data_IF_971618379632
#
_entry.id   IF_971618379632
#
_cell.length_a   1.000
_cell.length_b   1.000
_cell.length_c   1.000
_cell.angle_alpha   90.00
_cell.angle_beta   90.00
_cell.angle_gamma   90.00
#
_symmetry.space_group_name_H-M   'P 1'
#
loop_
_entity.id
_entity.type
_entity.pdbx_description
1 polymer ?
#
# COMPACT_ATOMS: atom_id res chain seq x y z
N UNK A 1 13.46 45.46 -34.25
CA UNK A 1 13.61 43.69 -34.53
C UNK A 1 12.62 42.88 -33.83
N UNK A 2 11.95 42.79 -34.97
CA UNK A 2 10.96 41.41 -34.28
C UNK A 2 11.80 39.84 -34.28
N UNK A 3 12.05 39.41 -32.96
CA UNK A 3 12.56 38.19 -33.13
C UNK A 3 11.39 36.92 -32.99
N UNK A 4 11.70 36.33 -33.99
CA UNK A 4 10.76 35.03 -34.45
C UNK A 4 11.40 33.70 -33.90
N UNK A 5 10.81 33.28 -32.66
CA UNK A 5 11.34 32.32 -31.77
C UNK A 5 11.13 31.05 -32.51
N UNK A 6 12.49 30.72 -32.78
CA UNK A 6 12.92 29.06 -33.40
C UNK A 6 11.84 28.33 -33.02
N UNK A 7 11.15 26.90 -34.05
CA UNK A 7 10.79 26.08 -33.78
C UNK A 7 10.89 25.40 -32.69
N UNK A 8 12.13 24.97 -32.10
CA UNK A 8 12.23 24.68 -30.96
C UNK A 8 12.12 24.94 -29.68
N UNK A 9 12.18 26.84 -29.80
CA UNK A 9 12.06 27.48 -28.56
C UNK A 9 10.69 27.74 -28.31
N UNK A 10 9.74 27.48 -29.73
CA UNK A 10 8.01 27.05 -29.44
C UNK A 10 7.69 26.06 -28.49
N UNK A 11 8.72 24.86 -28.91
CA UNK A 11 8.50 23.45 -28.45
C UNK A 11 8.55 23.42 -27.25
N UNK A 12 9.90 24.21 -26.48
CA UNK A 12 10.10 24.35 -25.36
C UNK A 12 9.12 25.07 -24.14
N UNK A 13 8.24 26.61 -25.24
CA UNK A 13 7.09 27.15 -24.69
C UNK A 13 6.25 26.11 -24.26
N UNK A 14 5.89 25.27 -25.22
CA UNK A 14 4.37 24.42 -25.32
C UNK A 14 4.93 23.25 -23.92
N UNK A 15 5.79 23.05 -23.89
CA UNK A 15 6.04 22.22 -21.93
C UNK A 15 6.02 22.96 -21.29
N UNK A 16 6.22 24.21 -21.17
CA UNK A 16 6.29 25.20 -20.01
C UNK A 16 4.78 25.27 -19.44
N UNK A 17 4.04 25.68 -20.91
CA UNK A 17 2.92 26.28 -20.63
C UNK A 17 1.58 24.94 -20.80
N UNK A 18 2.39 23.76 -20.84
CA UNK A 18 1.15 22.65 -20.57
C UNK A 18 1.29 22.78 -18.92
N UNK A 19 0.17 23.50 -18.58
CA UNK A 19 -0.63 23.26 -17.61
C UNK A 19 -0.63 21.68 -17.07
N UNK A 20 -0.28 21.12 -15.50
CA UNK A 20 -0.26 19.56 -15.43
C UNK A 20 -1.25 18.60 -15.17
N UNK A 21 -1.56 18.14 -16.30
CA UNK A 21 -2.22 16.99 -16.83
C UNK A 21 -3.36 16.93 -15.66
N UNK A 22 -4.69 16.94 -15.85
CA UNK A 22 -5.82 17.06 -15.03
C UNK A 22 -6.04 16.20 -13.72
N UNK A 23 -5.28 15.55 -13.63
CA UNK A 23 -4.68 14.25 -13.07
C UNK A 23 -3.82 14.86 -11.48
N UNK A 24 -2.71 15.90 -11.75
CA UNK A 24 -2.26 16.14 -11.08
C UNK A 24 -2.23 17.22 -10.37
N UNK A 25 -3.73 18.00 -10.52
CA UNK A 25 -4.44 19.14 -9.82
C UNK A 25 -4.89 18.55 -8.43
N UNK A 26 -3.54 19.77 -7.22
CA UNK A 26 -3.62 19.67 -6.09
C UNK A 26 -5.07 20.22 -5.52
N UNK A 27 -5.63 19.02 -4.89
CA UNK A 27 -7.05 19.54 -3.60
C UNK A 27 -7.03 18.91 -2.81
N UNK A 28 -8.24 19.71 -1.87
CA UNK A 28 -8.09 19.19 -0.40
C UNK A 28 -9.40 17.92 0.17
N UNK A 29 -8.65 16.97 0.97
CA UNK A 29 -9.48 15.92 0.86
C UNK A 29 -10.44 16.63 2.40
N UNK A 30 -11.51 16.19 2.60
CA UNK A 30 -12.29 16.40 3.92
C UNK A 30 -11.76 16.45 4.92
N UNK A 31 -10.59 15.95 5.26
CA UNK A 31 -9.95 15.63 6.53
C UNK A 31 -8.58 16.90 6.82
N UNK A 32 -8.87 17.91 5.46
CA UNK A 32 -7.59 18.76 5.32
C UNK A 32 -6.49 18.61 4.40
N UNK A 33 -6.41 16.96 4.44
CA UNK A 33 -4.92 16.74 3.70
C UNK A 33 -5.04 17.02 2.22
N UNK A 34 -3.93 17.15 1.73
CA UNK A 34 -3.78 17.43 0.29
C UNK A 34 -3.98 15.99 -0.42
N UNK A 35 -4.74 16.16 -1.53
CA UNK A 35 -4.68 14.96 -2.53
C UNK A 35 -4.91 15.08 -4.06
N UNK A 36 -4.89 14.40 -4.63
CA UNK A 36 -4.87 14.43 -6.48
C UNK A 36 -6.12 14.58 -6.78
N UNK A 37 -6.51 15.85 -7.53
CA UNK A 37 -8.09 15.59 -7.81
C UNK A 37 -8.85 14.27 -8.35
N UNK A 38 -7.80 13.52 -9.05
CA UNK A 38 -8.60 12.18 -9.71
C UNK A 38 -8.73 11.45 -8.49
N UNK A 39 -7.88 11.23 -7.36
CA UNK A 39 -8.37 10.28 -6.10
C UNK A 39 -9.45 10.65 -5.70
N UNK A 40 -9.59 11.97 -5.63
CA UNK A 40 -10.76 12.57 -4.31
C UNK A 40 -12.25 12.18 -5.93
N UNK A 41 -12.27 12.12 -7.16
CA UNK A 41 -13.06 11.83 -7.92
C UNK A 41 -13.27 10.35 -7.84
N UNK A 42 -12.54 9.72 -8.34
CA UNK A 42 -12.59 8.34 -7.79
C UNK A 42 -12.86 7.63 -6.78
N UNK A 43 -12.40 7.72 -5.42
CA UNK A 43 -12.60 7.31 -4.12
C UNK A 43 -13.45 8.38 -3.10
N UNK A 44 -13.88 9.94 -3.30
CA UNK A 44 -14.26 10.60 -2.60
C UNK A 44 -13.10 10.82 -1.47
N UNK A 45 -12.12 10.24 -1.33
CA UNK A 45 -10.85 10.32 0.05
C UNK A 45 -9.60 10.58 -0.27
N UNK A 46 -8.62 11.35 0.44
CA UNK A 46 -7.76 11.10 -0.11
C UNK A 46 -6.88 9.27 0.63
N UNK A 47 -5.70 9.31 -0.11
CA UNK A 47 -4.91 7.82 0.22
C UNK A 47 -4.72 7.43 1.87
N UNK A 48 -4.59 8.84 2.58
CA UNK A 48 -4.00 8.49 4.12
C UNK A 48 -5.66 8.28 4.55
N UNK A 49 -6.68 8.68 4.08
CA UNK A 49 -8.26 8.23 4.73
C UNK A 49 -8.73 6.81 4.46
N UNK A 50 -8.38 6.83 3.25
CA UNK A 50 -8.63 5.39 2.31
C UNK A 50 -7.92 4.56 3.26
N UNK A 51 -6.45 4.28 3.56
CA UNK A 51 -5.77 3.66 4.82
C UNK A 51 -6.60 3.55 6.01
N UNK A 52 -6.72 4.70 6.28
CA UNK A 52 -7.50 4.78 8.16
C UNK A 52 -8.51 3.89 7.86
N UNK A 53 -9.58 4.04 6.92
CA UNK A 53 -10.95 2.97 6.31
C UNK A 53 -10.47 2.10 6.96
N UNK A 54 -9.70 1.42 6.12
CA UNK A 54 -9.20 -0.29 5.86
C UNK A 54 -8.26 -0.54 6.71
N UNK A 55 -7.76 0.34 7.85
CA UNK A 55 -7.25 -0.53 8.87
C UNK A 55 -8.50 -0.27 10.42
N UNK A 56 -9.60 0.45 10.05
CA UNK A 56 -10.75 0.52 11.24
C UNK A 56 -11.67 -0.82 10.91
N UNK A 57 -11.32 -1.40 9.41
CA UNK A 57 -12.12 -3.09 9.78
C UNK A 57 -11.23 -4.18 9.99
N UNK A 58 -10.45 -3.84 10.68
CA UNK A 58 -9.44 -4.70 11.63
C UNK A 58 -9.47 -4.95 12.64
N UNK A 59 -9.36 -6.36 13.21
CA UNK A 59 -9.58 -6.55 14.83
C UNK A 59 -8.80 -6.28 15.24
N UNK A 60 -8.73 -6.81 16.88
CA UNK A 60 -7.36 -6.52 17.49
C UNK A 60 -6.46 -7.68 17.30
N UNK A 61 -5.04 -7.84 17.30
CA UNK A 61 -4.18 -8.74 17.59
C UNK A 61 -4.24 -9.08 15.83
N UNK A 62 -5.14 -8.37 15.10
CA UNK A 62 -4.64 -8.72 13.48
C UNK A 62 -3.83 -8.10 12.64
N UNK A 63 -3.48 -6.77 12.96
CA UNK A 63 -1.61 -6.32 12.88
C UNK A 63 -0.67 -7.30 13.44
N UNK A 64 -0.71 -7.65 14.84
CA UNK A 64 0.21 -8.58 15.51
C UNK A 64 0.47 -10.07 14.12
N UNK A 65 -0.73 -10.51 13.66
CA UNK A 65 -0.54 -11.48 13.05
C UNK A 65 0.07 -11.10 11.75
N UNK A 66 0.00 -9.91 11.23
CA UNK A 66 0.74 -9.52 10.10
C UNK A 66 2.13 -9.55 10.09
N UNK A 67 2.44 -8.28 11.43
CA UNK A 67 3.80 -8.32 12.14
C UNK A 67 4.46 -9.72 12.18
N UNK A 68 3.80 -10.75 12.64
CA UNK A 68 4.18 -12.20 12.62
C UNK A 68 4.77 -12.88 11.51
N UNK A 69 3.95 -12.60 10.71
CA UNK A 69 4.17 -13.27 8.98
C UNK A 69 4.99 -12.52 8.22
N UNK A 70 5.45 -11.21 8.61
CA UNK A 70 6.57 -10.51 7.96
C UNK A 70 8.29 -10.49 8.67
N UNK A 71 7.44 -11.59 10.03
CA UNK A 71 9.13 -11.45 11.48
C UNK A 71 9.09 -10.14 11.76
N UNK A 72 8.30 -9.25 11.49
CA UNK A 72 8.74 -7.86 12.32
C UNK A 72 7.92 -8.15 13.96
N UNK A 73 8.90 -8.13 14.36
CA UNK A 73 9.24 -8.63 16.39
C UNK A 73 10.32 -7.68 16.45
N UNK A 74 9.90 -7.63 18.04
CA UNK A 74 10.45 -6.33 18.83
C UNK A 74 11.93 -7.24 18.81
N UNK A 75 12.24 -8.55 19.09
CA UNK A 75 13.23 -9.44 19.23
C UNK A 75 14.20 -9.07 18.46
N UNK A 76 13.71 -8.91 17.05
CA UNK A 76 14.90 -8.72 15.72
C UNK A 76 14.83 -7.21 15.21
N UNK A 77 15.98 -6.51 15.08
CA UNK A 77 16.24 -5.08 14.58
C UNK A 77 15.30 -5.23 13.41
N UNK A 78 15.10 -3.93 12.71
CA UNK A 78 13.99 -3.57 11.53
C UNK A 78 15.09 -3.79 10.39
N UNK A 79 16.09 -3.23 10.52
CA UNK A 79 16.82 -3.60 9.08
C UNK A 79 16.92 -5.04 8.81
N UNK A 80 16.55 -6.23 9.60
CA UNK A 80 16.02 -7.46 9.31
C UNK A 80 14.83 -7.85 9.29
N UNK A 81 13.78 -7.05 9.36
CA UNK A 81 12.59 -7.54 9.16
C UNK A 81 11.85 -7.77 7.86
N UNK A 82 10.79 -8.28 7.07
CA UNK A 82 10.50 -8.71 5.55
C UNK A 82 11.53 -10.18 5.52
N UNK A 83 12.44 -10.81 6.15
CA UNK A 83 13.02 -12.27 5.72
C UNK A 83 11.90 -12.97 5.40
N UNK A 84 11.11 -13.11 5.96
CA UNK A 84 9.72 -13.74 5.63
C UNK A 84 8.31 -13.14 5.15
N UNK A 85 7.14 -13.65 4.18
CA UNK A 85 6.42 -13.20 3.67
C UNK A 85 5.00 -13.91 3.31
N UNK A 86 5.03 -15.07 4.53
CA UNK A 86 3.71 -15.88 4.35
C UNK A 86 3.18 -16.18 6.33
N UNK A 87 2.23 -16.91 5.85
CA UNK A 87 1.35 -17.26 7.29
C UNK A 87 0.86 -18.53 6.64
N UNK A 88 0.55 -19.53 7.68
CA UNK A 88 0.17 -20.67 7.40
C UNK A 88 -0.92 -21.07 8.47
N UNK A 89 -2.05 -20.54 8.09
CA UNK A 89 -2.92 -20.87 8.80
C UNK A 89 -4.46 -22.05 9.35
N UNK A 90 -4.13 -22.93 10.02
CA UNK A 90 -5.63 -24.06 10.10
C UNK A 90 -6.49 -23.55 9.27
N UNK A 91 -6.78 -24.25 9.57
CA UNK A 91 -8.68 -24.31 8.62
C UNK A 91 -9.90 -24.26 9.34
N UNK A 92 -10.88 -23.42 9.08
CA UNK A 92 -11.74 -23.09 10.32
C UNK A 92 -11.50 -22.21 11.50
N UNK A 93 -10.00 -21.95 11.98
CA UNK A 93 -9.37 -21.32 13.49
C UNK A 93 -9.79 -19.67 13.13
N UNK A 94 -9.78 -19.57 14.32
CA UNK A 94 -9.75 -17.69 14.65
C UNK A 94 -8.01 -17.25 14.11
N UNK A 95 -7.08 -17.97 13.58
CA UNK A 95 -5.94 -17.88 12.55
C UNK A 95 -6.62 -17.02 11.32
N UNK A 96 -7.02 -18.28 10.70
CA UNK A 96 -7.66 -18.04 9.14
C UNK A 96 -8.49 -17.18 9.28
N UNK A 97 -9.38 -16.71 10.38
CA UNK A 97 -10.48 -15.50 10.07
C UNK A 97 -9.82 -14.30 10.15
N UNK A 98 -8.78 -14.23 10.84
CA UNK A 98 -7.54 -12.98 10.90
C UNK A 98 -7.19 -12.98 9.92
N UNK A 99 -6.55 -13.57 8.96
CA UNK A 99 -5.82 -13.71 7.82
C UNK A 99 -6.70 -13.47 6.79
N UNK A 100 -8.08 -13.55 6.95
CA UNK A 100 -9.14 -13.31 5.90
C UNK A 100 -9.89 -12.23 6.03
N UNK A 101 -9.53 -11.08 6.97
CA UNK A 101 -10.00 -9.95 7.70
C UNK A 101 -9.03 -9.20 6.87
N UNK A 102 -7.76 -9.48 6.98
CA UNK A 102 -6.71 -8.92 6.36
C UNK A 102 -6.50 -8.97 4.85
N UNK A 103 -6.97 -9.93 4.28
CA UNK A 103 -7.41 -10.11 2.89
C UNK A 103 -8.02 -9.01 2.38
N UNK A 104 -9.55 -9.18 2.78
CA UNK A 104 -10.25 -8.18 2.27
C UNK A 104 -9.75 -7.07 2.50
N UNK A 105 -9.44 -6.39 3.73
CA UNK A 105 -8.97 -5.46 3.71
C UNK A 105 -7.54 -4.79 3.06
N UNK A 106 -6.95 -6.00 1.86
CA UNK A 106 -6.60 -5.54 1.18
C UNK A 106 -4.82 -5.46 1.89
N UNK A 107 -4.77 -5.84 2.81
CA UNK A 107 -3.00 -6.32 3.12
C UNK A 107 -3.00 -7.21 3.30
N UNK A 108 -3.30 -8.32 2.84
CA UNK A 108 -2.77 -9.78 2.64
C UNK A 108 -3.30 -10.23 1.15
N UNK A 109 -3.01 -11.45 0.57
CA UNK A 109 -3.19 -12.39 -0.20
C UNK A 109 -3.36 -13.50 0.27
N UNK A 110 -4.21 -14.33 -0.36
CA UNK A 110 -4.88 -15.87 -0.53
C UNK A 110 -4.31 -16.27 -0.98
N UNK A 111 -3.16 -17.44 -1.08
CA UNK A 111 -2.10 -18.40 -1.40
C UNK A 111 -2.75 -19.58 -1.81
N UNK A 112 -2.06 -20.78 -1.68
CA UNK A 112 -2.53 -21.94 -1.60
C UNK A 112 -2.77 -22.77 -0.56
N UNK A 113 -4.62 -23.04 -0.72
CA UNK A 113 -5.16 -24.07 0.47
C UNK A 113 -5.07 -25.30 0.24
N UNK A 114 -4.91 -25.85 1.21
CA UNK A 114 -5.19 -27.36 1.62
C UNK A 114 -6.06 -28.08 2.08
N UNK A 115 -6.36 -29.25 2.31
CA UNK A 115 -7.47 -29.97 3.52
C UNK A 115 -7.39 -28.99 4.79
N UNK A 116 -6.52 -28.81 5.56
CA UNK A 116 -6.00 -28.11 7.01
C UNK A 116 -5.73 -27.03 6.93
N UNK A 117 -4.89 -26.26 6.14
CA UNK A 117 -3.68 -25.44 5.54
C UNK A 117 -4.69 -24.31 4.70
N UNK A 118 -4.21 -23.01 5.59
CA UNK A 118 -4.10 -21.97 4.18
C UNK A 118 -2.87 -21.04 4.30
N UNK A 119 -2.36 -20.93 3.19
CA UNK A 119 -1.38 -19.82 3.01
C UNK A 119 -1.96 -18.43 3.05
N UNK A 120 -1.38 -17.49 3.16
CA UNK A 120 -1.29 -15.96 2.94
C UNK A 120 -0.20 -15.40 2.82
N UNK A 121 0.02 -14.32 2.18
CA UNK A 121 1.18 -13.75 1.91
C UNK A 121 0.92 -11.59 1.84
N UNK A 122 1.66 -11.14 2.75
CA UNK A 122 1.31 -10.10 2.93
C UNK A 122 1.47 -9.17 1.32
N UNK A 123 0.69 -7.89 1.10
CA UNK A 123 0.85 -7.29 0.25
C UNK A 123 2.08 -6.30 0.60
N UNK A 124 2.33 -5.49 -0.65
CA UNK A 124 3.63 -4.34 0.03
C UNK A 124 2.67 -2.98 0.82
N UNK A 125 1.31 -3.09 0.50
CA UNK A 125 0.58 -2.01 1.48
C UNK A 125 0.37 -2.78 3.04
N UNK A 126 0.02 -4.03 3.30
CA UNK A 126 0.14 -5.11 4.26
C UNK A 126 2.00 -4.44 4.99
N UNK A 127 3.16 -5.24 4.20
CA UNK A 127 4.21 -4.46 4.35
C UNK A 127 4.29 -3.31 5.05
N UNK A 128 4.22 -2.56 4.48
CA UNK A 128 3.84 -0.76 4.92
C UNK A 128 3.20 -0.55 6.47
N UNK A 129 1.99 -1.09 6.53
CA UNK A 129 1.16 -1.39 7.38
C UNK A 129 1.78 -1.96 9.09
N UNK A 130 2.70 -2.88 8.59
CA UNK A 130 3.42 -3.37 9.36
C UNK A 130 4.89 -2.41 10.15
N UNK A 131 4.98 -1.43 9.37
CA UNK A 131 6.34 -0.26 9.25
C UNK A 131 7.58 -1.03 9.07
N UNK A 132 7.32 -2.10 7.41
CA UNK A 132 8.68 -2.56 7.07
C UNK A 132 8.95 -1.15 6.41
N UNK A 133 10.36 -0.54 6.27
CA UNK A 133 11.10 -0.02 5.38
C UNK A 133 10.78 -0.40 3.47
N UNK A 134 11.28 0.51 2.90
CA UNK A 134 11.52 0.26 1.34
C UNK A 134 12.46 -1.39 1.68
N UNK A 135 13.45 -1.13 2.16
CA UNK A 135 14.24 -2.32 1.76
C UNK A 135 14.12 -3.72 2.29
N UNK A 136 12.97 -4.01 3.52
CA UNK A 136 12.72 -4.98 4.06
C UNK A 136 11.27 -5.25 3.38
N UNK A 137 10.23 -4.33 2.75
CA UNK A 137 9.26 -4.52 1.29
C UNK A 137 9.49 -5.19 0.80
N UNK A 138 10.78 -4.76 0.01
CA UNK A 138 11.59 -5.94 -1.18
C UNK A 138 11.90 -6.90 -0.63
N UNK A 139 12.62 -7.12 0.31
CA UNK A 139 12.83 -8.79 0.84
C UNK A 139 11.71 -9.63 1.19
N UNK A 140 10.90 -8.78 1.52
CA UNK A 140 9.64 -9.36 1.29
C UNK A 140 8.93 -9.90 0.45
N UNK A 141 8.85 -9.41 -0.55
CA UNK A 141 8.21 -9.73 -1.98
C UNK A 141 9.04 -10.27 -2.81
N UNK A 142 10.37 -10.59 -2.88
CA UNK A 142 11.19 -10.26 -3.60
C UNK A 142 11.01 -12.67 -4.22
N UNK A 143 10.32 -13.14 -3.76
CA UNK A 143 10.00 -14.57 -3.18
C UNK A 143 8.77 -14.83 -3.65
N UNK A 144 8.15 -14.00 -3.79
CA UNK A 144 6.35 -14.09 -4.45
C UNK A 144 6.10 -13.69 -6.15
#
# INVERSE_FOLDING_TARGET
>A
MHYTLNQVDRHHQVNINASAPPVLIPKRCACGNRAFAKQLAQHGKCVACQLADRVATLHEGDIEKLKHALGATSHRPQSKWGFRNYYCAGRGGAAEEAMRRLVAAGFMCAGHEGENQAYFHATKAGCKLAGLNSAGVRRATEDC
#
